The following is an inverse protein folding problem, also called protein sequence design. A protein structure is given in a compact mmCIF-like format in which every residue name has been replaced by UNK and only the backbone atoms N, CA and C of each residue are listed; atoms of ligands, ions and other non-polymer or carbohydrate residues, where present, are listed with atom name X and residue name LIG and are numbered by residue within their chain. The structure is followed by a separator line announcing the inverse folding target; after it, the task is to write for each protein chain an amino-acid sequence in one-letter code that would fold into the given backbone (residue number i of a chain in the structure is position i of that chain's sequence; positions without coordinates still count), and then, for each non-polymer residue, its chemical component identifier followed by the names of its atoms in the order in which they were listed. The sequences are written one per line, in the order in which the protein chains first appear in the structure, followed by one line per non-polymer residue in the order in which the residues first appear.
data_IF_950553894472
#
_entry.id   IF_950553894472
#
_cell.length_a   1.000
_cell.length_b   1.000
_cell.length_c   1.000
_cell.angle_alpha   90.00
_cell.angle_beta   90.00
_cell.angle_gamma   90.00
#
_symmetry.space_group_name_H-M   'P 1'
#
loop_
_entity.id
_entity.type
_entity.pdbx_description
1 polymer ?
#
# COMPACT_ATOMS: atom_id res chain seq x y z
N UNK A 1 -0.95 -12.57 -16.10
CA UNK A 1 -1.17 -13.64 -14.18
C UNK A 1 -1.71 -12.31 -12.99
N UNK A 2 -1.16 -11.17 -13.33
CA UNK A 2 -2.15 -10.27 -12.35
C UNK A 2 -3.60 -9.70 -12.87
N UNK A 3 -3.65 -9.71 -14.33
CA UNK A 3 -5.37 -9.53 -14.34
C UNK A 3 -5.53 -10.79 -14.32
N UNK A 4 -5.48 -12.16 -14.72
CA UNK A 4 -5.87 -13.26 -14.82
C UNK A 4 -6.69 -13.65 -13.34
N UNK A 5 -5.95 -13.27 -12.15
CA UNK A 5 -6.08 -12.84 -11.09
C UNK A 5 -6.97 -12.38 -10.05
N UNK A 6 -7.14 -10.81 -11.02
CA UNK A 6 -8.17 -9.77 -10.59
C UNK A 6 -9.13 -10.45 -11.40
N UNK A 7 -10.03 -11.30 -11.68
CA UNK A 7 -11.49 -12.34 -12.20
C UNK A 7 -12.04 -13.06 -11.26
N UNK A 8 -11.20 -13.58 -10.36
CA UNK A 8 -11.21 -14.63 -9.54
C UNK A 8 -11.15 -14.44 -7.88
N UNK A 9 -12.08 -14.74 -7.35
CA UNK A 9 -12.21 -14.60 -6.26
C UNK A 9 -12.46 -12.77 -5.36
N UNK A 10 -13.19 -12.35 -6.11
CA UNK A 10 -13.53 -11.12 -5.93
C UNK A 10 -14.90 -11.03 -5.19
N UNK A 11 -15.19 -10.63 -3.71
CA UNK A 11 -16.07 -10.54 -3.15
C UNK A 11 -17.12 -9.03 -3.78
N UNK A 12 -18.61 -9.62 -3.87
CA UNK A 12 -19.82 -9.27 -4.53
C UNK A 12 -20.05 -7.60 -3.90
N UNK A 13 -20.06 -7.55 -2.37
CA UNK A 13 -20.46 -6.43 -1.33
C UNK A 13 -19.19 -6.00 -1.16
N UNK A 14 -18.03 -6.05 -1.06
CA UNK A 14 -16.96 -5.48 -0.51
C UNK A 14 -16.23 -5.22 -1.50
N UNK A 15 -15.93 -4.50 -2.59
CA UNK A 15 -15.56 -4.92 -3.94
C UNK A 15 -13.91 -5.19 -3.96
N UNK A 16 -13.47 -4.08 -2.90
CA UNK A 16 -11.85 -4.39 -2.67
C UNK A 16 -11.27 -5.39 -2.01
N UNK A 17 -11.90 -6.42 -1.60
CA UNK A 17 -11.35 -7.95 -1.29
C UNK A 17 -11.71 -8.98 -2.56
N UNK A 18 -10.12 -8.92 -2.91
CA UNK A 18 -9.73 -9.47 -4.14
C UNK A 18 -9.12 -10.48 -3.75
N UNK A 19 -9.25 -11.48 -3.54
CA UNK A 19 -8.52 -12.55 -3.17
C UNK A 19 -7.46 -13.00 -4.46
N UNK A 20 -7.94 -13.88 -5.33
CA UNK A 20 -7.39 -13.96 -6.76
C UNK A 20 -6.27 -12.74 -7.52
N UNK A 21 -6.25 -11.34 -6.93
CA UNK A 21 -4.99 -10.43 -7.71
C UNK A 21 -4.05 -10.81 -6.50
N UNK A 22 -4.25 -10.52 -4.79
CA UNK A 22 -3.65 -10.53 -3.79
C UNK A 22 -2.95 -11.72 -3.59
N UNK A 23 -3.46 -12.93 -3.76
CA UNK A 23 -2.79 -14.30 -4.36
C UNK A 23 -1.65 -14.43 -4.85
N UNK A 24 -1.80 -13.66 -6.38
CA UNK A 24 -0.91 -13.62 -7.08
C UNK A 24 0.04 -12.73 -7.05
N UNK A 25 -0.23 -11.11 -6.75
CA UNK A 25 0.72 -10.49 -6.17
C UNK A 25 1.58 -10.78 -5.52
N UNK A 26 1.06 -11.43 -4.12
CA UNK A 26 1.89 -11.84 -2.95
C UNK A 26 2.96 -13.41 -3.61
N UNK A 27 2.79 -13.94 -4.61
CA UNK A 27 3.39 -15.38 -5.04
C UNK A 27 4.34 -14.74 -5.83
N UNK A 28 4.51 -13.76 -6.53
CA UNK A 28 4.96 -12.60 -7.78
C UNK A 28 6.29 -12.31 -7.06
N UNK A 29 5.75 -11.13 -6.29
CA UNK A 29 6.71 -10.62 -4.97
C UNK A 29 7.28 -11.76 -4.08
N UNK A 30 6.86 -12.81 -3.87
CA UNK A 30 8.05 -13.77 -2.99
C UNK A 30 8.99 -14.33 -4.20
N UNK A 31 8.74 -14.21 -5.63
CA UNK A 31 9.69 -15.16 -6.37
C UNK A 31 10.45 -13.93 -6.80
N UNK A 32 10.55 -12.23 -6.56
CA UNK A 32 11.04 -11.13 -7.14
C UNK A 32 12.32 -11.35 -5.97
N UNK A 33 11.88 -10.90 -4.75
CA UNK A 33 12.54 -10.78 -3.29
C UNK A 33 13.14 -11.91 -2.96
N UNK A 34 13.13 -13.29 -3.65
CA UNK A 34 13.63 -14.60 -3.51
C UNK A 34 14.49 -15.16 -4.50
N UNK A 35 15.11 -13.91 -5.51
CA UNK A 35 15.86 -14.29 -6.13
C UNK A 35 17.10 -12.74 -6.57
N UNK A 36 17.69 -12.60 -6.11
CA UNK A 36 18.64 -11.44 -6.44
C UNK A 36 18.92 -10.96 -7.76
N UNK A 37 18.67 -11.57 -8.92
CA UNK A 37 18.90 -11.55 -10.51
C UNK A 37 17.69 -11.09 -10.60
N UNK A 38 16.65 -11.23 -10.10
CA UNK A 38 15.52 -10.60 -10.73
C UNK A 38 15.16 -8.84 -10.17
N UNK A 39 15.84 -8.89 -8.90
CA UNK A 39 16.04 -7.73 -8.09
C UNK A 39 16.83 -6.82 -9.09
N UNK A 40 17.71 -7.48 -9.17
CA UNK A 40 18.72 -6.68 -9.96
C UNK A 40 18.51 -6.22 -11.34
N UNK A 41 17.53 -6.97 -11.95
CA UNK A 41 16.60 -6.46 -13.57
C UNK A 41 16.06 -5.46 -13.41
N UNK A 42 15.31 -5.36 -12.01
CA UNK A 42 14.07 -4.28 -11.53
C UNK A 42 14.99 -2.70 -11.61
N UNK A 43 15.85 -3.38 -10.50
CA UNK A 43 16.87 -1.95 -10.32
C UNK A 43 17.32 -1.44 -11.75
N UNK A 44 17.93 -2.12 -13.23
CA UNK A 44 18.67 -1.28 -13.66
C UNK A 44 17.14 -1.12 -14.87
N UNK A 45 16.12 -1.74 -14.76
CA UNK A 45 14.73 -1.41 -15.64
C UNK A 45 13.87 -0.03 -15.07
N UNK A 46 14.25 0.37 -13.76
CA UNK A 46 13.57 0.90 -12.42
C UNK A 46 13.30 2.64 -13.58
N UNK A 47 14.45 3.58 -14.29
CA UNK A 47 13.81 4.41 -15.13
C UNK A 47 12.62 4.24 -15.67
N UNK A 48 13.06 3.38 -16.81
CA UNK A 48 11.90 3.25 -18.14
C UNK A 48 10.56 2.66 -17.35
N UNK A 49 10.56 1.78 -16.32
CA UNK A 49 9.18 1.18 -16.23
C UNK A 49 8.45 2.58 -15.37
N UNK A 50 9.17 3.76 -14.75
CA UNK A 50 8.90 4.37 -13.80
C UNK A 50 8.43 5.97 -14.76
N UNK A 51 8.85 5.70 -15.78
CA UNK A 51 8.07 6.89 -16.53
C UNK A 51 6.85 6.48 -17.42
N UNK A 52 7.01 4.91 -18.10
CA UNK A 52 5.97 3.99 -18.58
C UNK A 52 4.33 4.44 -17.51
N UNK A 53 5.17 3.95 -15.76
CA UNK A 53 4.16 4.13 -14.40
C UNK A 53 3.41 5.58 -14.54
N UNK A 54 4.01 6.53 -14.64
CA UNK A 54 3.48 7.86 -15.23
C UNK A 54 2.89 8.19 -15.83
N UNK A 55 2.98 7.74 -17.35
CA UNK A 55 2.49 7.45 -18.67
C UNK A 55 1.31 6.74 -18.42
N UNK A 56 0.96 5.88 -17.62
CA UNK A 56 0.02 4.89 -17.12
C UNK A 56 -1.33 5.57 -16.46
N UNK A 57 -0.55 6.25 -14.95
CA UNK A 57 -1.20 7.01 -14.59
C UNK A 57 -2.08 8.03 -15.08
N UNK A 58 -1.51 8.93 -15.77
CA UNK A 58 -2.54 9.99 -16.56
C UNK A 58 -3.44 9.89 -17.65
N UNK A 59 -3.06 7.90 -18.48
CA UNK A 59 -4.02 7.44 -18.95
C UNK A 59 -5.26 7.18 -18.23
N UNK A 60 -4.89 6.49 -16.70
CA UNK A 60 -5.95 6.21 -16.08
C UNK A 60 -7.31 7.04 -15.33
N UNK A 61 -6.41 8.29 -14.90
CA UNK A 61 -6.60 9.22 -14.62
C UNK A 61 -7.47 10.29 -15.73
N UNK A 62 -7.14 10.48 -16.76
CA UNK A 62 -8.28 10.98 -17.56
C UNK A 62 -9.27 9.92 -18.05
N UNK A 63 -9.21 8.58 -18.03
CA UNK A 63 -10.53 7.93 -18.58
C UNK A 63 -11.44 7.87 -17.32
N UNK A 64 -11.09 7.90 -16.04
CA UNK A 64 -11.65 7.44 -14.41
C UNK A 64 -11.84 8.53 -13.51
N UNK A 65 -11.45 9.61 -14.44
CA UNK A 65 -11.73 10.95 -13.21
C UNK A 65 -12.55 10.96 -12.57
N UNK A 66 -13.46 10.94 -11.52
CA UNK A 66 -14.94 11.34 -10.96
C UNK A 66 -15.30 9.87 -10.97
N UNK A 67 -14.60 8.86 -11.15
CA UNK A 67 -15.54 7.56 -11.26
C UNK A 67 -15.29 6.64 -10.25
N UNK A 68 -15.97 6.15 -9.31
CA UNK A 68 -15.34 4.96 -8.31
C UNK A 68 -14.61 4.13 -8.60
N UNK A 69 -13.64 4.45 -8.31
CA UNK A 69 -12.27 3.64 -8.43
C UNK A 69 -12.72 2.13 -8.14
N UNK A 70 -13.57 1.90 -6.72
CA UNK A 70 -13.48 0.59 -6.42
C UNK A 70 -14.50 -0.30 -7.03
N UNK A 71 -14.80 0.13 -8.54
CA UNK A 71 -15.58 -0.49 -8.90
C UNK A 71 -15.34 -1.52 -9.63
N UNK A 72 -16.03 -2.58 -9.54
CA UNK A 72 -15.70 -4.20 -10.22
C UNK A 72 -14.63 -3.96 -12.26
N UNK A 73 -15.51 -3.02 -12.60
CA UNK A 73 -15.63 -2.81 -14.17
C UNK A 73 -14.30 -2.19 -14.27
N UNK A 74 -13.99 -1.00 -13.28
CA UNK A 74 -12.26 -1.04 -13.53
C UNK A 74 -11.04 -1.32 -13.13
N UNK A 75 -11.75 -2.16 -11.84
CA UNK A 75 -10.76 -3.34 -11.02
C UNK A 75 -10.43 -3.88 -11.95
N UNK A 76 -11.05 -4.91 -12.90
CA UNK A 76 -10.86 -6.15 -13.46
C UNK A 76 -10.74 -5.57 -14.80
N UNK A 77 -10.32 -4.07 -15.33
CA UNK A 77 -9.99 -3.76 -16.72
C UNK A 77 -8.69 -4.11 -16.78
N UNK A 78 -8.09 -4.61 -17.84
CA UNK A 78 -6.64 -5.07 -18.36
C UNK A 78 -5.62 -3.41 -18.07
N UNK A 79 -6.55 -2.85 -18.70
CA UNK A 79 -5.36 -1.35 -18.41
C UNK A 79 -5.13 -0.95 -17.01
N UNK A 80 -5.96 -0.76 -16.22
CA UNK A 80 -5.69 -0.47 -14.99
C UNK A 80 -4.87 -1.72 -14.18
N UNK A 81 -4.84 -3.04 -14.38
CA UNK A 81 -4.34 -3.93 -13.63
C UNK A 81 -2.95 -3.97 -14.41
N UNK A 82 -2.73 -3.73 -15.68
CA UNK A 82 -1.36 -3.29 -16.11
C UNK A 82 -0.53 -2.12 -15.62
N UNK A 83 -1.31 -1.23 -15.31
CA UNK A 83 -0.98 0.65 -14.76
C UNK A 83 -0.26 -0.05 -13.31
N UNK A 84 -1.47 -0.95 -13.08
CA UNK A 84 -1.17 -1.14 -10.98
C UNK A 84 0.07 -1.67 -11.30
N UNK A 85 -0.07 -3.16 -11.81
CA UNK A 85 1.75 -3.51 -11.45
C UNK A 85 3.00 -3.16 -12.55
N UNK A 86 2.99 -1.90 -13.62
CA UNK A 86 4.42 -1.34 -13.97
C UNK A 86 4.32 -0.47 -12.59
N UNK A 87 3.14 0.03 -11.96
CA UNK A 87 3.61 0.70 -11.05
C UNK A 87 4.66 -0.07 -9.82
N UNK A 88 4.20 -0.93 -9.22
CA UNK A 88 4.36 -1.54 -8.27
C UNK A 88 5.93 -2.47 -8.62
N UNK A 89 6.02 -2.50 -10.13
CA UNK A 89 7.77 -2.53 -10.29
C UNK A 89 8.28 -1.72 -10.55
N UNK A 90 7.95 -0.38 -10.98
CA UNK A 90 8.76 0.74 -11.32
C UNK A 90 9.20 0.78 -9.05
N UNK A 91 8.23 1.34 -8.54
CA UNK A 91 8.46 1.19 -7.04
C UNK A 91 9.28 0.27 -6.73
N UNK A 92 9.32 -0.78 -6.62
CA UNK A 92 10.64 -1.74 -6.65
C UNK A 92 11.75 -1.52 -6.79
N UNK A 93 12.35 -1.14 -8.15
CA UNK A 93 13.36 -1.14 -8.42
C UNK A 93 13.63 0.52 -8.19
N UNK A 94 12.89 1.81 -8.56
CA UNK A 94 12.95 2.65 -8.13
C UNK A 94 13.84 2.94 -6.32
N UNK A 95 13.39 2.04 -5.46
CA UNK A 95 13.64 2.06 -3.95
C UNK A 95 14.84 1.25 -3.68
N UNK A 96 15.17 0.02 -4.57
CA UNK A 96 16.33 -0.27 -4.56
C UNK A 96 17.19 0.19 -4.88
N UNK A 97 17.29 0.69 -6.31
CA UNK A 97 18.22 1.65 -7.02
C UNK A 97 18.65 2.85 -6.17
N UNK A 98 18.06 3.49 -5.51
CA UNK A 98 18.16 5.09 -4.91
C UNK A 98 17.94 5.26 -3.60
N UNK A 99 16.97 4.44 -2.94
CA UNK A 99 16.33 4.37 -1.72
C UNK A 99 17.41 2.50 -0.49
N UNK A 100 17.98 1.88 -1.53
CA UNK A 100 18.55 0.91 -0.62
C UNK A 100 19.54 1.22 0.66
N UNK A 101 19.21 2.00 1.66
CA UNK A 101 20.43 2.57 2.88
C UNK A 101 20.06 2.12 3.61
N UNK A 102 20.49 1.87 4.71
CA UNK A 102 20.87 1.53 6.29
C UNK A 102 21.43 2.24 7.37
N UNK A 103 20.58 3.01 8.04
CA UNK A 103 21.20 3.77 9.26
C UNK A 103 19.96 3.76 10.01
N UNK A 104 20.20 4.25 11.56
CA UNK A 104 19.91 3.90 12.70
C UNK A 104 18.28 4.06 12.47
N UNK A 105 17.82 4.93 12.01
CA UNK A 105 16.63 5.51 12.12
C UNK A 105 15.70 4.72 10.88
N UNK A 106 16.27 4.24 9.69
CA UNK A 106 15.47 2.64 8.86
C UNK A 106 15.43 1.76 9.72
N UNK A 107 16.63 1.38 10.15
CA UNK A 107 16.77 0.27 11.26
C UNK A 107 15.95 0.30 12.21
N UNK A 108 15.21 1.53 12.83
CA UNK A 108 14.23 1.61 13.62
C UNK A 108 12.48 1.45 12.74
N UNK A 109 12.53 1.78 12.01
CA UNK A 109 11.48 1.82 10.95
C UNK A 109 10.90 0.68 10.54
N UNK A 110 12.22 -0.06 9.94
CA UNK A 110 11.96 -1.69 9.85
C UNK A 110 11.63 -2.49 11.11
N UNK A 111 12.18 -1.94 12.02
CA UNK A 111 11.79 -2.96 13.35
C UNK A 111 10.09 -2.91 14.04
N UNK A 112 9.50 -1.54 13.54
CA UNK A 112 8.29 -0.95 14.10
C UNK A 112 7.25 -0.91 12.81
N UNK A 113 7.40 -1.62 11.63
CA UNK A 113 6.68 -1.63 10.44
C UNK A 113 5.71 -2.48 9.95
N UNK A 114 5.75 -3.55 11.29
CA UNK A 114 4.66 -4.08 11.29
C UNK A 114 3.50 -3.77 12.19
N UNK A 115 4.10 -2.99 13.29
CA UNK A 115 3.37 -2.39 14.14
C UNK A 115 2.46 -0.94 13.38
N UNK A 116 3.11 -0.62 12.73
CA UNK A 116 2.48 0.52 11.89
C UNK A 116 1.61 -0.17 10.79
N UNK A 117 1.67 -1.19 10.42
CA UNK A 117 0.75 -1.83 9.20
C UNK A 117 -0.19 -2.53 9.83
N UNK A 118 -0.33 -2.61 11.29
CA UNK A 118 -1.71 -3.05 11.63
C UNK A 118 -2.58 -1.99 12.19
N UNK A 119 -1.81 -1.27 13.05
CA UNK A 119 -2.26 -0.07 14.30
C UNK A 119 -2.94 1.06 12.72
N UNK A 120 -2.22 1.37 11.51
CA UNK A 120 -2.32 2.76 10.55
C UNK A 120 -4.20 2.39 10.40
N UNK A 121 -4.81 0.85 9.91
CA UNK A 121 -5.79 0.78 9.60
C UNK A 121 -7.10 0.93 10.69
N UNK A 122 -7.05 0.61 11.69
CA UNK A 122 -7.67 0.92 12.67
C UNK A 122 -7.99 2.86 13.19
N UNK A 123 -6.64 2.94 12.66
CA UNK A 123 -6.67 5.07 13.04
C UNK A 123 -7.35 5.30 11.82
N UNK A 124 -7.28 4.88 10.41
CA UNK A 124 -7.57 5.26 9.42
C UNK A 124 -8.99 4.89 9.41
N UNK A 125 -9.73 4.20 9.36
CA UNK A 125 -11.27 3.64 10.05
C UNK A 125 -11.98 4.69 10.86
N UNK A 126 -11.43 5.04 11.80
CA UNK A 126 -11.35 6.21 12.87
C UNK A 126 -11.58 7.48 12.70
N UNK A 127 -10.22 8.05 12.03
CA UNK A 127 -10.28 9.24 11.33
C UNK A 127 -11.03 9.08 10.04
N UNK A 128 -11.17 8.72 9.29
CA UNK A 128 -11.96 8.74 7.88
C UNK A 128 -13.22 8.79 8.24
N UNK A 129 -13.52 8.10 9.55
CA UNK A 129 -15.69 8.29 9.54
C UNK A 129 -15.62 9.76 10.58
N UNK A 130 -14.61 10.30 11.45
CA UNK A 130 -14.84 10.67 11.70
C UNK A 130 -15.09 12.58 10.72
N UNK A 131 -13.97 12.42 9.88
CA UNK A 131 -13.58 13.75 8.65
C UNK A 131 -14.85 13.50 7.89
N UNK A 132 -15.54 11.98 7.69
CA UNK A 132 -16.86 12.25 6.20
C UNK A 132 -17.65 13.05 7.16
N UNK A 133 -17.94 12.40 8.49
CA UNK A 133 -19.71 12.56 8.96
C UNK A 133 -19.20 13.58 9.92
N UNK A 134 -18.88 14.06 10.54
CA UNK A 134 -19.03 15.28 10.78
C UNK A 134 -18.22 16.74 10.76
N UNK A 135 -17.45 16.43 9.48
CA UNK A 135 -16.37 17.93 8.95
C UNK A 135 -17.03 17.81 7.55
N UNK A 136 -17.77 18.88 6.96
CA UNK A 136 -17.78 19.24 5.81
C UNK A 136 -16.29 20.55 5.03
N UNK A 137 -15.53 19.72 4.70
CA UNK A 137 -14.57 20.29 4.51
C UNK A 137 -13.86 20.03 3.04
N UNK A 138 -13.85 21.08 1.95
CA UNK A 138 -12.64 20.79 0.91
C UNK A 138 -12.22 19.57 0.67
N UNK A 139 -12.62 18.63 -0.07
CA UNK A 139 -11.30 17.64 -0.34
C UNK A 139 -10.07 17.44 -0.11
N UNK A 140 -9.65 18.72 -0.55
CA UNK A 140 -8.05 18.64 -0.18
C UNK A 140 -7.83 18.84 1.03
N UNK A 141 -8.55 19.49 1.79
CA UNK A 141 -7.88 19.83 3.62
C UNK A 141 -8.58 18.31 4.19
N UNK A 142 -9.48 17.21 3.35
CA UNK A 142 -10.10 16.71 3.81
C UNK A 142 -8.79 15.13 3.98
N UNK A 143 -8.25 15.42 2.81
CA UNK A 143 -7.16 14.32 2.39
C UNK A 143 -5.48 14.79 3.16
N UNK A 144 -5.60 16.10 3.41
CA UNK A 144 -4.30 16.60 4.11
C UNK A 144 -4.60 16.05 5.50
N UNK A 145 -5.67 16.73 6.17
CA UNK A 145 -6.15 16.17 7.67
C UNK A 145 -5.98 14.76 7.65
N UNK A 146 -6.72 14.14 7.11
CA UNK A 146 -6.53 12.58 7.33
C UNK A 146 -4.73 12.11 6.89
N UNK A 147 -4.24 12.35 6.11
CA UNK A 147 -2.78 11.71 6.08
C UNK A 147 -1.77 12.40 7.45
N UNK A 148 -2.16 13.83 8.04
CA UNK A 148 -1.60 14.29 9.12
C UNK A 148 -1.90 12.95 10.23
N UNK A 149 -3.76 13.37 10.52
CA UNK A 149 -3.90 12.60 11.66
C UNK A 149 -3.47 10.80 11.85
N UNK A 150 -4.10 10.58 10.62
CA UNK A 150 -3.73 9.14 10.38
C UNK A 150 -1.98 8.57 10.42
N UNK A 151 -1.08 9.90 10.30
CA UNK A 151 0.25 9.36 10.83
C UNK A 151 0.53 9.34 11.85
N UNK A 152 0.22 10.34 12.49
CA UNK A 152 0.47 11.01 14.26
C UNK A 152 -0.14 9.88 14.79
N UNK A 153 -1.39 9.44 14.84
CA UNK A 153 -2.26 8.82 15.60
C UNK A 153 -1.74 7.44 15.41
N UNK A 154 -1.21 6.70 14.48
CA UNK A 154 -0.25 5.57 14.10
C UNK A 154 0.57 4.99 15.00
N UNK A 155 1.45 6.51 14.83
CA UNK A 155 2.51 6.78 15.62
C UNK A 155 2.41 6.54 17.04
N UNK A 156 1.33 7.85 17.65
CA UNK A 156 1.03 7.95 19.29
C UNK A 156 0.57 6.57 19.61
N UNK A 157 -0.29 5.85 19.06
CA UNK A 157 -1.16 4.57 19.22
C UNK A 157 -0.02 3.32 19.58
N UNK A 158 1.06 3.53 18.31
CA UNK A 158 1.89 2.46 18.36
C UNK A 158 2.82 2.73 20.02
N UNK A 159 3.17 4.06 20.22
CA UNK A 159 3.91 4.30 21.61
C UNK A 159 3.31 3.55 22.50
N UNK A 160 1.47 3.74 22.99
CA UNK A 160 1.00 3.57 23.63
C UNK A 160 1.21 1.98 23.96
N UNK A 161 0.55 1.54 22.28
CA UNK A 161 0.65 0.02 22.71
C UNK A 161 2.06 -0.41 23.14
N UNK A 162 2.88 -0.43 22.36
CA UNK A 162 4.16 -1.07 22.63
C UNK A 162 4.42 -0.42 24.21
N UNK A 163 4.22 -0.23 25.08
CA UNK A 163 4.29 -0.10 26.47
C UNK A 163 3.30 -0.98 27.31
N UNK A 164 2.31 -1.63 26.70
CA UNK A 164 1.43 -2.40 27.29
C UNK A 164 1.62 -3.98 27.35
N UNK A 165 2.37 -4.35 28.36
CA UNK A 165 3.23 -6.05 28.29
C UNK A 165 2.63 -7.44 27.77
N UNK A 166 0.79 -7.23 27.81
CA UNK A 166 -0.16 -8.18 27.20
C UNK A 166 -0.09 -7.89 25.75
N UNK A 167 -0.46 -6.56 25.63
CA UNK A 167 -1.04 -6.00 24.19
C UNK A 167 0.05 -6.12 23.25
N UNK A 168 1.48 -5.32 23.51
CA UNK A 168 2.37 -5.28 22.23
C UNK A 168 2.91 -6.61 22.18
N UNK A 169 2.48 -7.48 22.94
CA UNK A 169 3.06 -9.42 22.23
C UNK A 169 1.39 -9.84 21.30
N UNK A 170 0.72 -9.46 21.88
CA UNK A 170 -0.12 -10.14 20.85
C UNK A 170 -0.72 -9.36 19.71
N UNK A 171 -0.92 -8.12 19.84
CA UNK A 171 -0.89 -7.29 18.42
C UNK A 171 -0.12 -7.27 18.22
N UNK A 172 1.43 -6.66 18.53
CA UNK A 172 2.39 -6.23 17.64
C UNK A 172 4.13 -7.62 17.66
N UNK A 173 3.77 -8.54 17.85
CA UNK A 173 4.71 -9.70 17.75
C UNK A 173 5.94 -9.31 19.22
N UNK A 174 6.04 -8.11 19.74
CA UNK A 174 6.95 -8.04 20.56
C UNK A 174 7.48 -8.38 21.53
N UNK A 175 8.71 -9.50 21.54
CA UNK A 175 8.63 -10.39 22.90
C UNK A 175 9.59 -9.48 23.88
N UNK A 176 9.07 -9.55 24.94
CA UNK A 176 10.90 -8.88 25.75
C UNK A 176 11.93 -9.66 26.01
N UNK A 177 12.87 -8.67 25.95
CA UNK A 177 13.91 -9.77 25.19
C UNK A 177 14.85 -9.80 27.21
#
# INVERSE_FOLDING_TARGET
MIWGGAQIGNMPVVTTYRFGIYFVAFLIGYYIFSHEKVEKILEKISIPTSILAIILSVFYVYFYFGKNFTESEILQNFATNLYCWITVIAMIGIFKKYFNLENSFIKHMTKTSFGIYILHYFVLVIVGYVLVNYFDLPAIWNYFLAFVLIFAGTFGLLEIISKIPIIRYLVLGIKKK
#
